data_IF_781010021080
#
_entry.id   IF_781010021080
#
_cell.length_a   1.000
_cell.length_b   1.000
_cell.length_c   1.000
_cell.angle_alpha   90.00
_cell.angle_beta   90.00
_cell.angle_gamma   90.00
#
_symmetry.space_group_name_H-M   'P 1'
#
loop_
_entity.id
_entity.type
_entity.pdbx_description
1 polymer ?
#
# COMPACT_ATOMS: atom_id res chain seq x y z
N UNK A 1 -7.29 0.50 -21.00
CA UNK A 1 -7.05 1.84 -21.37
C UNK A 1 -7.92 2.93 -20.59
N UNK A 2 -9.16 2.84 -20.64
CA UNK A 2 -10.23 3.87 -20.36
C UNK A 2 -10.15 4.66 -19.46
N UNK A 3 -10.01 4.06 -18.30
CA UNK A 3 -9.37 4.58 -17.23
C UNK A 3 -8.74 5.58 -17.16
N UNK A 4 -7.78 5.59 -18.03
CA UNK A 4 -6.09 6.00 -17.90
C UNK A 4 -6.69 8.41 -18.31
N UNK A 5 -7.68 8.17 -19.05
CA UNK A 5 -8.07 9.66 -19.19
C UNK A 5 -8.17 10.22 -17.95
N UNK A 6 -9.36 9.69 -17.19
CA UNK A 6 -9.66 10.26 -16.40
C UNK A 6 -8.47 10.40 -15.05
N UNK A 7 -8.10 9.55 -14.77
CA UNK A 7 -7.02 9.14 -13.91
C UNK A 7 -5.61 10.39 -13.81
N UNK A 8 -5.19 10.30 -15.16
CA UNK A 8 -4.21 11.33 -15.36
C UNK A 8 -4.85 12.89 -15.51
N UNK A 9 -5.87 13.82 -15.36
CA UNK A 9 -6.85 14.26 -15.24
C UNK A 9 -7.05 14.46 -13.55
N UNK A 10 -6.72 13.42 -12.56
CA UNK A 10 -6.78 13.84 -11.01
C UNK A 10 -5.73 14.87 -10.60
N UNK A 11 -6.23 15.70 -9.83
CA UNK A 11 -5.22 16.74 -8.78
C UNK A 11 -4.23 15.69 -8.53
N UNK A 12 -3.29 16.38 -7.75
CA UNK A 12 -2.29 15.79 -7.24
C UNK A 12 -2.40 15.48 -5.83
N UNK A 13 -3.14 16.48 -5.32
CA UNK A 13 -4.21 16.63 -3.94
C UNK A 13 -4.68 14.90 -4.08
N UNK A 14 -5.96 15.21 -4.84
CA UNK A 14 -6.80 13.78 -4.86
C UNK A 14 -6.37 12.68 -4.98
N UNK A 15 -4.84 12.43 -5.68
CA UNK A 15 -3.98 11.29 -5.62
C UNK A 15 -3.34 10.72 -4.63
N UNK A 16 -3.03 12.16 -3.69
CA UNK A 16 -2.12 11.58 -2.23
C UNK A 16 -3.36 11.10 -1.36
N UNK A 17 -4.72 11.92 -1.36
CA UNK A 17 -5.22 11.09 -0.63
C UNK A 17 -5.76 9.96 -0.69
N UNK A 18 -5.73 9.36 -2.39
CA UNK A 18 -6.32 7.81 -2.16
C UNK A 18 -4.63 7.24 -2.11
N UNK A 19 -3.64 7.48 -2.13
CA UNK A 19 -2.14 6.89 -1.89
C UNK A 19 -2.41 6.56 -0.42
N UNK A 20 -2.76 7.74 0.61
CA UNK A 20 -3.15 7.81 1.83
C UNK A 20 -4.03 6.96 2.58
N UNK A 21 -5.23 6.70 1.91
CA UNK A 21 -6.02 5.31 1.81
C UNK A 21 -5.68 4.16 1.82
N UNK A 22 -5.08 4.28 0.85
CA UNK A 22 -4.10 2.28 0.22
C UNK A 22 -3.33 2.07 1.43
N UNK A 23 -2.11 3.13 2.28
CA UNK A 23 -1.47 2.95 3.61
C UNK A 23 -2.40 2.63 4.61
N UNK A 24 -3.69 3.27 4.82
CA UNK A 24 -4.31 3.08 6.04
C UNK A 24 -4.78 1.48 5.93
N UNK A 25 -5.78 0.97 5.08
CA UNK A 25 -6.10 -0.32 4.70
C UNK A 25 -5.11 -0.99 4.46
N UNK A 26 -3.38 -0.92 4.49
CA UNK A 26 -2.64 -1.77 4.64
C UNK A 26 -2.51 -2.02 5.67
N UNK A 27 -2.29 -1.19 6.42
CA UNK A 27 -2.14 -1.18 8.55
C UNK A 27 -3.23 -1.86 8.90
N UNK A 28 -4.64 -1.27 8.77
CA UNK A 28 -5.58 -2.04 9.38
C UNK A 28 -5.91 -3.28 8.64
N UNK A 29 -5.25 -4.25 7.84
CA UNK A 29 -5.33 -5.33 7.12
C UNK A 29 -4.02 -6.32 7.20
N UNK A 30 -3.10 -5.87 8.04
CA UNK A 30 -1.98 -5.86 7.74
C UNK A 30 -1.55 -7.67 8.74
N UNK A 31 -2.59 -8.28 9.19
CA UNK A 31 -2.28 -9.96 9.58
C UNK A 31 -2.81 -10.42 8.78
N UNK A 32 -4.01 -9.75 7.78
CA UNK A 32 -4.64 -10.60 6.53
C UNK A 32 -3.29 -10.64 5.59
N UNK A 33 -2.47 -9.78 5.19
CA UNK A 33 -1.72 -9.25 4.47
C UNK A 33 -0.54 -10.51 4.56
N UNK A 34 0.02 -10.18 5.59
CA UNK A 34 0.53 -11.12 6.77
C UNK A 34 0.55 -12.66 6.30
N UNK A 35 -0.67 -13.19 6.44
CA UNK A 35 -0.93 -14.28 6.36
C UNK A 35 -1.05 -14.78 4.54
N UNK A 36 -1.85 -13.74 4.11
CA UNK A 36 -1.39 -13.89 2.03
C UNK A 36 -0.16 -14.35 2.10
N UNK A 37 1.26 -13.27 2.50
CA UNK A 37 2.47 -13.51 2.18
C UNK A 37 2.73 -14.62 2.25
N UNK A 38 2.64 -15.12 3.71
CA UNK A 38 3.48 -16.69 3.87
C UNK A 38 2.74 -17.67 3.63
N UNK A 39 1.14 -17.74 3.37
CA UNK A 39 0.53 -19.00 2.38
C UNK A 39 0.98 -19.04 0.81
N UNK A 40 1.30 -17.74 0.08
CA UNK A 40 1.59 -17.61 -1.36
C UNK A 40 3.06 -17.69 -1.39
N UNK A 41 3.75 -17.02 -0.82
CA UNK A 41 5.60 -16.97 -1.28
C UNK A 41 6.37 -18.10 -0.11
N UNK A 42 5.47 -18.88 0.63
CA UNK A 42 6.29 -19.52 2.19
C UNK A 42 7.32 -18.83 2.97
N UNK A 43 7.25 -17.70 2.87
CA UNK A 43 7.61 -16.70 3.87
C UNK A 43 7.39 -16.79 5.54
N UNK A 44 8.00 -17.18 5.92
CA UNK A 44 8.07 -17.07 7.58
C UNK A 44 7.25 -15.97 8.21
N UNK A 45 5.99 -16.24 8.68
CA UNK A 45 4.51 -15.29 8.96
C UNK A 45 5.30 -14.25 10.31
N UNK A 46 6.55 -14.54 10.47
CA UNK A 46 7.26 -13.38 11.49
C UNK A 46 7.57 -12.34 11.05
N UNK A 47 8.52 -13.11 9.74
CA UNK A 47 8.84 -11.80 8.34
C UNK A 47 8.27 -11.08 7.67
N UNK A 48 6.97 -11.85 7.90
CA UNK A 48 5.91 -10.79 7.13
C UNK A 48 5.32 -9.81 7.67
N UNK A 49 5.01 -10.41 9.13
CA UNK A 49 4.38 -9.33 10.01
C UNK A 49 5.49 -8.01 10.46
N UNK A 50 6.73 -8.79 10.78
CA UNK A 50 7.77 -7.82 11.28
C UNK A 50 8.30 -7.15 10.10
N UNK A 51 8.20 -7.22 8.86
CA UNK A 51 8.76 -6.58 7.87
C UNK A 51 8.02 -6.40 7.06
N UNK A 52 7.83 -7.18 6.22
CA UNK A 52 7.12 -7.14 4.99
C UNK A 52 5.95 -6.20 4.50
N UNK A 53 5.33 -6.52 5.34
CA UNK A 53 4.04 -5.61 5.58
C UNK A 53 4.13 -4.22 5.74
N UNK A 54 4.73 -4.12 6.88
CA UNK A 54 5.44 -2.46 7.36
C UNK A 54 5.89 -1.62 6.34
N UNK A 55 6.92 -2.40 5.97
CA UNK A 55 7.73 -2.24 4.46
C UNK A 55 7.41 -1.88 3.35
N UNK A 56 6.00 -2.45 3.06
CA UNK A 56 5.38 -1.71 2.18
C UNK A 56 4.45 -0.55 2.38
N UNK A 57 4.03 -0.87 3.46
CA UNK A 57 3.34 0.50 3.83
C UNK A 57 4.06 1.74 4.19
N UNK A 58 5.29 1.81 4.29
CA UNK A 58 6.69 3.07 4.39
C UNK A 58 6.64 3.31 2.78
N UNK A 59 6.56 2.63 1.96
CA UNK A 59 6.50 2.76 0.79
C UNK A 59 5.77 3.98 -0.20
N UNK A 60 4.08 3.25 0.14
CA UNK A 60 3.01 4.14 -0.07
C UNK A 60 2.89 5.63 0.70
N UNK A 61 3.38 5.13 1.95
CA UNK A 61 3.71 6.92 2.56
C UNK A 61 4.56 7.63 2.50
N UNK A 62 5.83 7.07 1.50
CA UNK A 62 6.62 7.94 0.74
C UNK A 62 6.29 8.49 -0.04
N UNK A 63 5.97 7.52 -1.02
CA UNK A 63 4.79 7.66 -2.36
C UNK A 63 3.78 9.01 -2.11
N UNK A 64 3.33 8.99 -1.27
CA UNK A 64 2.17 9.73 -0.69
C UNK A 64 2.82 11.50 -0.54
N UNK A 65 4.40 11.55 -0.05
CA UNK A 65 4.28 12.42 0.95
C UNK A 65 5.37 13.24 -0.04
N UNK A 66 5.94 12.41 -1.24
CA UNK A 66 6.73 12.99 -2.09
C UNK A 66 6.14 13.93 -3.45
N UNK A 67 4.35 13.83 -2.94
CA UNK A 67 3.09 14.38 -3.81
C UNK A 67 3.05 15.59 -3.40
N UNK A 68 3.63 16.11 -2.15
CA UNK A 68 3.40 16.82 -1.28
C UNK A 68 4.06 18.23 -2.10
#
# INVERSE_FOLDING_TARGET
RAAFASWSGTSVHARAEIIGRIHELILERKEQLAQAISLEMGAAINSARAMQVPLAAEHVRVARDLLA
#
